data_IF_860950471471
#
_entry.id   IF_860950471471
#
_cell.length_a   1.000
_cell.length_b   1.000
_cell.length_c   1.000
_cell.angle_alpha   90.00
_cell.angle_beta   90.00
_cell.angle_gamma   90.00
#
_symmetry.space_group_name_H-M   'P 1'
#
loop_
_entity.id
_entity.type
_entity.pdbx_description
1 polymer ?
#
# COMPACT_ATOMS: atom_id res chain seq x y z
N UNK A 1 11.14 -6.31 -33.05
CA UNK A 1 10.54 -5.18 -32.42
C UNK A 1 10.68 -5.17 -30.73
N UNK A 2 11.14 -4.38 -30.05
CA UNK A 2 10.86 -4.60 -28.99
C UNK A 2 9.70 -3.09 -28.16
N UNK A 3 8.67 -3.66 -27.45
CA UNK A 3 7.85 -3.21 -26.70
C UNK A 3 7.51 -3.17 -25.55
N UNK A 4 7.62 -2.34 -24.68
CA UNK A 4 7.42 -1.73 -23.01
C UNK A 4 6.00 -1.65 -22.79
N UNK A 5 5.53 -2.58 -21.90
CA UNK A 5 4.29 -2.82 -21.37
C UNK A 5 4.80 -2.63 -19.87
N UNK A 6 3.90 -1.34 -19.24
CA UNK A 6 3.83 -0.76 -17.48
C UNK A 6 2.84 -2.01 -16.94
N UNK A 7 2.71 -2.73 -15.97
CA UNK A 7 1.97 -3.79 -15.70
C UNK A 7 1.40 -3.04 -14.35
N UNK A 8 0.21 -2.58 -13.92
CA UNK A 8 -0.41 -2.41 -12.42
C UNK A 8 0.44 -4.00 -11.88
N UNK A 9 0.39 -4.66 -12.52
CA UNK A 9 -0.18 -6.20 -11.72
C UNK A 9 1.04 -6.75 -11.26
N UNK A 10 1.22 -7.83 -11.50
CA UNK A 10 2.10 -8.93 -11.25
C UNK A 10 2.92 -9.21 -12.34
N UNK A 11 4.30 -9.03 -12.78
CA UNK A 11 4.87 -9.27 -13.82
C UNK A 11 4.85 -10.34 -14.40
N UNK A 12 5.04 -11.47 -13.44
CA UNK A 12 5.29 -12.85 -13.48
C UNK A 12 3.70 -13.53 -13.89
N UNK A 13 2.83 -13.19 -13.86
CA UNK A 13 1.29 -13.36 -14.12
C UNK A 13 1.25 -13.10 -15.98
N UNK A 14 1.52 -11.92 -15.89
CA UNK A 14 1.63 -11.69 -17.49
C UNK A 14 2.35 -12.12 -18.11
N UNK A 15 3.61 -12.75 -17.64
CA UNK A 15 4.63 -13.38 -18.08
C UNK A 15 3.83 -14.83 -18.87
N UNK A 16 3.37 -15.68 -17.83
CA UNK A 16 2.78 -16.92 -18.35
C UNK A 16 1.56 -16.47 -19.23
N UNK A 17 0.52 -15.50 -19.53
CA UNK A 17 -0.31 -15.31 -20.05
C UNK A 17 0.52 -15.02 -21.81
N UNK A 18 1.19 -14.03 -21.76
CA UNK A 18 1.79 -13.78 -23.06
C UNK A 18 2.61 -14.77 -23.58
N UNK A 19 3.27 -15.46 -22.67
CA UNK A 19 4.14 -16.49 -22.88
C UNK A 19 3.17 -18.17 -24.01
N UNK A 20 2.12 -18.18 -22.90
CA UNK A 20 0.68 -18.86 -23.90
C UNK A 20 0.22 -18.93 -24.52
N UNK A 21 0.09 -17.24 -25.41
CA UNK A 21 -0.42 -16.78 -26.02
C UNK A 21 0.53 -16.61 -27.46
N UNK A 22 1.82 -16.08 -27.30
CA UNK A 22 3.14 -16.81 -28.16
C UNK A 22 3.00 -18.08 -28.33
N UNK A 23 2.89 -19.01 -27.80
CA UNK A 23 2.48 -20.06 -28.17
C UNK A 23 1.67 -20.76 -28.90
N UNK A 24 0.19 -20.14 -28.53
CA UNK A 24 -0.92 -20.47 -29.54
C UNK A 24 -0.78 -19.55 -30.77
N UNK A 25 0.05 -18.89 -30.91
CA UNK A 25 0.24 -17.90 -32.10
C UNK A 25 1.68 -18.35 -32.79
N UNK A 26 2.21 -19.35 -32.18
CA UNK A 26 3.17 -19.90 -32.86
C UNK A 26 3.16 -21.61 -33.40
N UNK A 27 1.66 -22.35 -32.60
CA UNK A 27 1.60 -23.26 -33.77
C UNK A 27 1.23 -23.49 -35.23
N UNK A 28 0.30 -21.92 -35.59
CA UNK A 28 -0.30 -22.05 -36.51
C UNK A 28 -1.69 -22.17 -36.74
N UNK A 29 -2.53 -22.34 -35.23
CA UNK A 29 -3.71 -22.68 -35.45
C UNK A 29 -4.58 -21.54 -35.49
N UNK A 30 -3.74 -20.37 -35.36
CA UNK A 30 -3.97 -18.99 -35.31
C UNK A 30 -4.66 -18.73 -37.05
N UNK A 31 -3.56 -19.29 -37.57
CA UNK A 31 -4.10 -18.95 -39.19
C UNK A 31 -5.08 -19.71 -39.64
N UNK A 32 -5.37 -20.60 -39.00
CA UNK A 32 -5.93 -21.72 -39.34
C UNK A 32 -7.35 -21.47 -38.56
N UNK A 33 -7.42 -20.95 -37.60
CA UNK A 33 -8.54 -19.88 -37.37
C UNK A 33 -9.09 -18.70 -38.03
N UNK A 34 -8.41 -18.02 -38.26
CA UNK A 34 -8.47 -16.63 -39.46
C UNK A 34 -8.99 -17.21 -40.70
N UNK A 35 -7.96 -18.12 -40.79
CA UNK A 35 -9.03 -19.09 -42.47
C UNK A 35 -10.52 -19.84 -42.50
N UNK A 36 -10.65 -19.88 -41.21
CA UNK A 36 -12.08 -20.50 -40.98
C UNK A 36 -12.98 -18.81 -40.96
N UNK A 37 -12.43 -17.98 -40.08
CA UNK A 37 -13.25 -16.78 -40.08
C UNK A 37 -13.32 -16.15 -41.43
N UNK A 38 -12.47 -16.06 -42.57
CA UNK A 38 -12.52 -15.57 -43.59
C UNK A 38 -14.02 -15.75 -44.45
N UNK A 39 -13.78 -17.67 -44.37
CA UNK A 39 -14.85 -18.27 -44.86
C UNK A 39 -16.27 -18.16 -44.86
N UNK A 40 -16.20 -17.74 -43.12
CA UNK A 40 -17.50 -17.33 -42.48
C UNK A 40 -18.07 -15.67 -42.63
N UNK A 41 -16.38 -15.07 -43.01
CA UNK A 41 -17.05 -13.40 -43.06
C UNK A 41 -17.46 -13.18 -44.56
N UNK A 42 -17.22 -14.02 -45.19
CA UNK A 42 -17.68 -14.36 -46.86
C UNK A 42 -18.93 -14.61 -46.90
N UNK A 43 -19.66 -15.34 -46.30
CA UNK A 43 -20.53 -15.64 -46.33
C UNK A 43 -21.89 -15.17 -45.69
N UNK A 44 -21.12 -14.50 -44.39
CA UNK A 44 -21.99 -13.23 -43.54
C UNK A 44 -22.06 -12.43 -44.82
N UNK A 45 -21.13 -11.69 -45.43
CA UNK A 45 -21.24 -10.41 -46.46
C UNK A 45 -22.11 -11.06 -47.45
N UNK A 46 -22.47 -11.88 -48.07
CA UNK A 46 -22.91 -12.62 -48.63
C UNK A 46 -24.28 -12.74 -48.66
N UNK A 47 -25.03 -13.08 -47.19
CA UNK A 47 -26.42 -13.12 -46.48
C UNK A 47 -26.91 -11.72 -46.49
N UNK A 48 -25.75 -10.62 -45.82
CA UNK A 48 -25.94 -9.26 -46.06
C UNK A 48 -26.46 -8.62 -47.19
N UNK A 49 -25.43 -9.14 -48.41
CA UNK A 49 -25.85 -8.43 -49.46
C UNK A 49 -27.17 -8.44 -49.91
N UNK A 50 -27.73 -10.21 -50.56
CA UNK A 50 -28.56 -10.20 -50.42
C UNK A 50 -29.97 -9.78 -49.68
N UNK A 51 -29.92 -9.47 -48.22
CA UNK A 51 -30.69 -8.51 -47.39
C UNK A 51 -31.33 -7.24 -47.40
N UNK A 52 -30.00 -6.73 -47.98
CA UNK A 52 -29.94 -5.06 -48.22
C UNK A 52 -29.59 -4.83 -49.00
N UNK A 53 -30.07 -5.53 -50.44
CA UNK A 53 -30.37 -5.11 -51.76
C UNK A 53 -28.60 -4.36 -52.12
N UNK A 54 -27.73 -4.82 -51.72
CA UNK A 54 -26.53 -4.25 -51.72
C UNK A 54 -25.57 -4.77 -52.71
N UNK A 55 -24.55 -4.34 -53.65
CA UNK A 55 -23.65 -5.10 -54.10
C UNK A 55 -22.31 -6.11 -52.91
N UNK A 56 -21.84 -7.09 -53.44
CA UNK A 56 -20.95 -7.03 -52.11
C UNK A 56 -19.51 -6.49 -51.84
N UNK A 57 -19.64 -6.00 -50.81
CA UNK A 57 -18.57 -4.74 -50.72
C UNK A 57 -17.14 -5.74 -50.08
N UNK A 58 -16.38 -6.03 -51.45
CA UNK A 58 -14.99 -6.55 -51.18
C UNK A 58 -14.40 -6.09 -50.38
N UNK A 59 -14.20 -4.75 -50.57
CA UNK A 59 -13.13 -3.77 -50.04
C UNK A 59 -13.26 -3.85 -48.94
N UNK A 60 -14.51 -4.50 -48.07
CA UNK A 60 -14.34 -4.21 -46.26
C UNK A 60 -13.93 -6.17 -45.71
N UNK A 61 -13.77 -6.85 -46.85
CA UNK A 61 -13.36 -8.00 -46.56
C UNK A 61 -11.39 -7.96 -47.28
N UNK A 62 -11.35 -7.03 -47.61
CA UNK A 62 -9.69 -7.08 -48.20
C UNK A 62 -9.23 -6.38 -46.96
N UNK A 63 -9.69 -4.78 -46.52
CA UNK A 63 -9.59 -4.39 -45.43
C UNK A 63 -9.33 -5.13 -44.23
N UNK A 64 -10.28 -6.05 -43.50
CA UNK A 64 -10.38 -6.95 -42.23
C UNK A 64 -8.95 -7.58 -42.50
N UNK A 65 -8.57 -8.02 -44.11
CA UNK A 65 -7.29 -9.45 -44.40
C UNK A 65 -6.58 -8.57 -43.91
N UNK A 66 -5.90 -7.24 -44.58
CA UNK A 66 -5.09 -6.12 -44.64
C UNK A 66 -4.69 -6.27 -42.73
N UNK A 67 -5.91 -6.06 -42.22
CA UNK A 67 -5.58 -5.91 -40.71
C UNK A 67 -5.56 -6.95 -39.68
N UNK A 68 -6.12 -8.17 -40.21
CA UNK A 68 -5.12 -9.26 -39.50
C UNK A 68 -3.80 -9.69 -40.06
N UNK A 69 -3.48 -9.55 -41.49
CA UNK A 69 -2.19 -9.93 -41.45
C UNK A 69 -0.86 -8.53 -40.78
N UNK A 70 -1.28 -7.16 -41.08
CA UNK A 70 -1.11 -6.34 -39.92
C UNK A 70 -0.31 -6.45 -38.71
N UNK A 71 -1.98 -6.91 -37.58
CA UNK A 71 -2.14 -7.43 -36.18
C UNK A 71 -1.46 -8.89 -35.67
N UNK A 72 -1.03 -9.64 -36.48
CA UNK A 72 -1.02 -11.42 -36.26
C UNK A 72 0.19 -11.42 -37.36
N UNK A 73 0.77 -11.13 -38.57
CA UNK A 73 1.33 -11.40 -39.25
C UNK A 73 3.05 -11.21 -38.70
N UNK A 74 3.37 -10.00 -38.19
CA UNK A 74 4.73 -10.17 -37.62
C UNK A 74 4.40 -10.61 -35.78
N UNK A 75 5.78 -10.83 -35.11
CA UNK A 75 5.68 -11.38 -34.03
C UNK A 75 6.97 -10.28 -33.48
N UNK A 76 6.63 -9.99 -32.20
CA UNK A 76 7.63 -9.08 -31.16
C UNK A 76 8.08 -9.38 -30.17
N UNK A 77 8.61 -8.65 -29.42
CA UNK A 77 9.22 -8.97 -28.19
C UNK A 77 8.47 -7.92 -27.16
N UNK A 78 8.09 -8.42 -25.53
CA UNK A 78 7.37 -7.95 -24.88
C UNK A 78 8.42 -7.46 -23.60
N UNK A 79 8.28 -6.60 -22.94
CA UNK A 79 9.03 -6.33 -21.90
C UNK A 79 8.24 -6.02 -21.31
N UNK A 80 8.12 -6.49 -20.14
CA UNK A 80 6.85 -6.19 -19.32
C UNK A 80 7.55 -5.85 -17.76
N UNK A 81 6.77 -4.53 -17.77
CA UNK A 81 7.84 -3.77 -16.31
C UNK A 81 6.40 -3.57 -15.30
N UNK A 82 6.71 -4.44 -13.98
CA UNK A 82 5.92 -4.14 -12.65
C UNK A 82 6.27 -2.57 -12.23
N UNK A 83 5.17 -1.32 -12.50
CA UNK A 83 4.88 -0.49 -12.26
C UNK A 83 5.57 -0.05 -10.39
N UNK A 84 5.07 -1.06 -9.77
CA UNK A 84 5.55 -0.92 -8.09
C UNK A 84 6.90 -1.14 -8.10
N UNK A 85 7.07 -2.65 -8.63
CA UNK A 85 8.60 -3.14 -8.43
C UNK A 85 10.03 -2.87 -9.28
N UNK A 86 9.18 -2.66 -10.01
CA UNK A 86 10.46 -2.69 -11.26
C UNK A 86 10.93 -4.01 -11.54
N UNK A 87 10.97 -4.70 -11.82
CA UNK A 87 11.03 -6.22 -12.16
C UNK A 87 10.41 -6.22 -13.97
N UNK A 88 11.37 -6.90 -14.32
CA UNK A 88 11.23 -6.77 -15.98
C UNK A 88 11.27 -8.21 -16.43
N UNK A 89 10.35 -8.68 -16.62
CA UNK A 89 10.50 -9.84 -17.33
C UNK A 89 10.24 -9.52 -19.01
N UNK A 90 10.78 -10.55 -19.76
CA UNK A 90 10.73 -10.19 -20.98
C UNK A 90 10.23 -11.37 -21.89
N UNK A 91 8.81 -11.60 -22.58
CA UNK A 91 8.48 -12.38 -23.27
C UNK A 91 8.60 -12.40 -24.97
N UNK A 92 9.34 -13.47 -25.60
CA UNK A 92 9.83 -13.16 -27.18
C UNK A 92 8.31 -13.71 -27.90
N UNK A 93 8.44 -13.26 -29.32
CA UNK A 93 7.19 -13.87 -29.99
C UNK A 93 5.67 -13.88 -30.01
N UNK A 94 5.30 -12.71 -29.24
CA UNK A 94 4.05 -12.27 -28.74
C UNK A 94 3.35 -11.43 -30.30
N UNK A 95 2.40 -11.89 -30.66
CA UNK A 95 1.86 -10.93 -31.91
C UNK A 95 1.79 -9.27 -31.87
N UNK A 96 2.17 -9.01 -32.78
CA UNK A 96 2.13 -7.15 -33.19
C UNK A 96 1.20 -6.10 -32.46
N UNK A 97 0.04 -6.88 -33.10
CA UNK A 97 -1.11 -5.68 -32.80
C UNK A 97 -1.44 -6.13 -31.16
N UNK A 98 -1.34 -6.40 -30.69
CA UNK A 98 -2.15 -6.91 -29.44
C UNK A 98 -1.04 -6.43 -28.04
N UNK A 99 0.14 -6.58 -28.65
CA UNK A 99 1.57 -6.24 -28.07
C UNK A 99 1.65 -4.31 -28.21
N UNK A 100 1.43 -4.19 -29.45
CA UNK A 100 1.79 -2.76 -29.88
C UNK A 100 0.71 -1.64 -29.54
N UNK A 101 -0.62 -2.51 -28.94
CA UNK A 101 -1.85 -1.93 -28.51
C UNK A 101 -1.33 -1.67 -27.09
N UNK A 102 -1.43 -2.68 -26.21
CA UNK A 102 -0.85 -2.89 -24.93
C UNK A 102 0.16 -1.38 -24.43
N UNK A 103 1.79 -1.52 -25.37
CA UNK A 103 2.27 -0.68 -25.16
C UNK A 103 2.15 0.73 -25.03
N UNK A 104 1.25 1.17 -25.86
CA UNK A 104 0.82 2.67 -26.24
C UNK A 104 -0.28 2.90 -24.76
N UNK A 105 -1.02 1.82 -24.88
CA UNK A 105 -2.28 2.57 -23.82
C UNK A 105 -1.76 2.21 -22.12
N UNK A 106 -0.60 1.39 -22.40
CA UNK A 106 0.16 1.39 -20.99
C UNK A 106 0.61 2.44 -20.40
N UNK A 107 1.53 3.04 -21.50
CA UNK A 107 2.56 4.24 -21.40
C UNK A 107 1.88 5.33 -21.58
N UNK A 108 0.58 5.99 -22.34
CA UNK A 108 -0.13 6.89 -21.90
C UNK A 108 -1.03 6.70 -20.66
N UNK A 109 -1.62 5.87 -20.49
CA UNK A 109 -1.96 5.66 -19.37
C UNK A 109 -1.13 5.92 -17.53
N UNK A 110 -0.04 5.40 -18.09
CA UNK A 110 1.19 5.71 -16.71
C UNK A 110 1.36 7.10 -16.80
N UNK A 111 2.07 7.71 -17.92
CA UNK A 111 2.45 9.17 -17.71
C UNK A 111 1.04 10.16 -17.55
N UNK A 112 0.04 10.11 -17.69
CA UNK A 112 -1.11 10.75 -17.39
C UNK A 112 -0.99 10.56 -15.63
N UNK A 113 -1.21 9.76 -15.36
CA UNK A 113 -1.08 9.24 -14.19
C UNK A 113 0.03 9.85 -13.38
N UNK A 114 1.14 9.94 -13.67
CA UNK A 114 2.21 10.73 -13.22
C UNK A 114 1.86 12.22 -13.26
N UNK A 115 1.53 12.41 -13.84
CA UNK A 115 1.41 14.28 -14.62
C UNK A 115 0.17 14.35 -13.64
N UNK A 116 -0.77 13.50 -13.04
CA UNK A 116 -2.29 13.84 -12.30
C UNK A 116 -1.41 13.68 -11.16
N UNK A 117 -0.20 13.06 -10.27
CA UNK A 117 0.18 13.03 -9.46
C UNK A 117 0.48 14.01 -9.24
N UNK A 118 1.78 14.39 -10.06
CA UNK A 118 3.12 16.05 -10.10
C UNK A 118 1.50 16.84 -9.55
N UNK A 119 0.94 17.23 -10.70
CA UNK A 119 -0.05 18.30 -10.37
C UNK A 119 -0.54 18.43 -8.83
N UNK A 120 -1.11 17.34 -8.18
CA UNK A 120 -1.65 17.09 -7.10
C UNK A 120 -0.41 17.01 -5.90
N UNK A 121 0.60 17.40 -5.78
CA UNK A 121 1.69 17.20 -5.06
C UNK A 121 0.98 15.89 -4.23
N UNK A 122 0.62 14.77 -4.54
CA UNK A 122 0.46 14.05 -3.50
C UNK A 122 1.96 12.40 -3.82
N UNK A 123 2.01 11.80 -2.74
CA UNK A 123 2.91 11.06 -3.11
C UNK A 123 2.56 10.23 -4.23
N UNK A 124 3.45 9.68 -5.22
CA UNK A 124 3.36 8.96 -6.45
C UNK A 124 2.92 7.76 -5.76
N UNK A 125 1.26 7.28 -6.39
CA UNK A 125 0.74 6.30 -5.84
C UNK A 125 1.65 5.23 -7.26
N UNK A 126 2.03 5.79 -8.19
CA UNK A 126 2.91 4.90 -9.24
C UNK A 126 4.04 4.33 -8.98
N UNK A 127 4.41 4.77 -8.03
CA UNK A 127 5.99 4.03 -7.41
C UNK A 127 5.29 3.49 -6.45
N UNK A 128 4.59 3.86 -5.15
CA UNK A 128 4.29 3.29 -3.81
C UNK A 128 3.24 2.22 -3.70
N UNK A 129 1.95 2.61 -4.82
CA UNK A 129 0.39 2.42 -3.98
C UNK A 129 -0.13 3.19 -3.79
N UNK A 130 -1.54 2.44 -4.05
CA UNK A 130 -2.94 3.55 -3.65
C UNK A 130 -2.92 3.59 -2.30
N UNK A 131 -2.99 4.79 -1.55
CA UNK A 131 -3.04 4.86 -0.10
C UNK A 131 -1.83 4.40 0.81
N UNK A 132 -0.33 4.11 0.23
CA UNK A 132 0.68 3.52 0.82
C UNK A 132 1.15 4.59 2.14
N UNK A 133 1.12 6.32 1.94
CA UNK A 133 1.39 6.56 3.40
C UNK A 133 0.51 6.35 4.43
N UNK A 134 -0.54 6.05 4.21
CA UNK A 134 -1.39 5.97 5.01
C UNK A 134 -1.46 4.33 5.52
N UNK A 135 -1.02 3.66 4.25
CA UNK A 135 -1.03 1.92 4.88
C UNK A 135 0.40 1.69 5.50
N UNK A 136 1.54 2.41 5.23
CA UNK A 136 2.57 2.32 5.99
C UNK A 136 2.74 2.74 7.34
N UNK A 137 1.93 4.36 8.07
CA UNK A 137 1.72 4.29 9.04
C UNK A 137 0.71 3.48 10.29
N UNK A 138 -0.32 2.66 9.29
CA UNK A 138 -1.23 1.73 10.17
C UNK A 138 -0.16 0.80 10.66
N UNK A 139 0.77 0.02 9.63
CA UNK A 139 1.85 -1.03 9.48
C UNK A 139 2.77 -0.60 10.75
N UNK A 140 3.15 0.33 10.51
CA UNK A 140 3.95 0.75 11.43
C UNK A 140 3.58 0.17 13.07
N UNK A 141 2.30 0.87 13.02
CA UNK A 141 1.27 1.09 14.68
C UNK A 141 0.97 -0.73 14.71
N UNK A 142 0.78 -1.51 13.98
CA UNK A 142 0.24 -2.83 14.16
C UNK A 142 1.81 -3.21 14.82
N UNK A 143 3.47 -3.03 13.87
CA UNK A 143 4.21 -3.55 14.64
C UNK A 143 4.77 -2.94 16.06
N UNK A 144 4.53 -1.83 15.98
CA UNK A 144 4.63 -1.17 17.17
C UNK A 144 3.91 -1.66 18.71
N UNK A 145 2.71 -1.93 18.10
CA UNK A 145 1.59 -2.50 19.16
C UNK A 145 2.18 -3.45 19.66
N UNK A 146 2.92 -4.52 18.69
CA UNK A 146 3.71 -5.63 19.28
C UNK A 146 4.66 -6.09 19.47
N UNK A 147 5.18 -5.30 20.29
CA UNK A 147 6.54 -5.20 20.86
C UNK A 147 6.99 -6.08 21.14
N UNK A 148 6.60 -7.18 21.18
CA UNK A 148 7.02 -8.40 21.64
C UNK A 148 7.71 -8.75 20.47
N UNK A 149 7.59 -8.19 18.94
CA UNK A 149 8.01 -9.22 18.08
C UNK A 149 9.17 -8.19 17.35
N UNK A 150 9.53 -7.28 18.46
CA UNK A 150 10.79 -6.61 18.00
C UNK A 150 11.82 -7.20 18.71
N UNK A 151 13.04 -7.21 18.47
CA UNK A 151 14.06 -8.28 19.07
C UNK A 151 14.79 -6.66 19.62
N UNK A 152 14.88 -5.86 18.82
CA UNK A 152 15.31 -4.40 19.09
C UNK A 152 14.89 -3.76 20.45
N UNK A 153 13.78 -4.43 20.71
CA UNK A 153 12.97 -3.37 22.16
C UNK A 153 13.06 -4.36 23.42
N UNK A 154 12.61 -5.87 22.72
CA UNK A 154 12.39 -6.36 23.89
C UNK A 154 13.99 -7.31 24.21
N UNK A 155 15.00 -7.07 23.85
CA UNK A 155 16.20 -7.31 24.02
C UNK A 155 16.51 -8.91 24.02
N UNK A 156 17.69 -9.20 23.96
CA UNK A 156 18.08 -10.61 24.40
C UNK A 156 19.24 -10.67 25.69
N UNK A 157 18.82 -11.16 26.48
CA UNK A 157 19.10 -11.61 28.08
C UNK A 157 18.50 -10.50 28.65
N UNK A 158 19.61 -9.83 29.57
CA UNK A 158 19.59 -9.21 30.67
C UNK A 158 19.64 -7.76 29.90
N UNK A 159 19.62 -7.09 28.94
CA UNK A 159 19.40 -5.56 28.26
C UNK A 159 17.75 -6.31 27.96
N UNK A 160 16.67 -5.44 28.31
CA UNK A 160 15.72 -5.38 27.81
C UNK A 160 14.71 -3.78 27.56
N UNK A 161 14.78 -2.92 26.90
CA UNK A 161 14.24 -1.88 26.82
C UNK A 161 12.98 -1.69 26.74
N UNK A 162 12.23 -2.39 26.57
CA UNK A 162 10.94 -2.99 27.00
C UNK A 162 10.85 -2.82 28.48
N UNK A 163 11.16 -4.04 28.99
CA UNK A 163 11.12 -3.87 30.86
C UNK A 163 11.60 -2.63 31.54
N UNK A 164 12.31 -2.11 31.07
CA UNK A 164 12.97 -0.84 31.37
C UNK A 164 12.02 0.45 31.68
N UNK A 165 11.30 0.58 30.26
CA UNK A 165 10.73 1.68 30.03
C UNK A 165 9.58 0.77 30.79
N UNK A 166 9.14 -0.31 30.87
CA UNK A 166 7.86 -0.36 31.22
C UNK A 166 7.74 -0.11 33.39
N UNK A 167 9.11 -0.65 33.71
CA UNK A 167 9.67 -0.22 35.04
C UNK A 167 9.33 1.28 35.20
N UNK A 168 9.82 1.91 34.19
CA UNK A 168 10.26 3.49 34.86
C UNK A 168 8.71 3.90 34.31
N UNK A 169 7.99 3.79 33.82
CA UNK A 169 6.88 4.21 33.58
C UNK A 169 5.81 3.86 34.49
N UNK A 170 5.80 2.56 35.03
CA UNK A 170 5.26 2.50 36.61
C UNK A 170 5.55 2.76 37.78
N UNK A 171 7.17 3.20 38.04
CA UNK A 171 7.45 3.74 39.22
C UNK A 171 7.53 4.98 39.07
N UNK A 172 8.16 5.81 38.23
CA UNK A 172 7.96 6.56 38.25
C UNK A 172 7.31 7.45 37.58
N UNK A 173 7.16 7.79 36.53
CA UNK A 173 5.53 8.01 35.59
C UNK A 173 4.21 8.59 35.89
N UNK A 174 3.44 7.05 36.39
CA UNK A 174 2.30 6.72 36.94
C UNK A 174 2.69 7.31 38.57
N UNK A 175 3.45 7.38 39.21
CA UNK A 175 3.39 7.77 40.52
C UNK A 175 3.53 9.37 40.79
N UNK A 176 4.19 10.27 39.56
CA UNK A 176 4.27 11.57 39.42
C UNK A 176 3.01 12.24 38.77
N UNK A 177 2.26 11.37 38.08
CA UNK A 177 0.73 11.66 37.26
C UNK A 177 -0.49 11.26 38.54
N UNK A 178 -0.09 10.32 39.41
CA UNK A 178 -1.39 9.48 40.46
C UNK A 178 -1.53 11.26 41.32
N UNK A 179 -0.29 11.67 41.61
CA UNK A 179 -0.12 13.07 42.53
C UNK A 179 -0.71 14.29 41.98
N UNK A 180 -1.07 14.11 40.46
CA UNK A 180 -1.80 15.82 39.58
C UNK A 180 -2.49 14.95 38.42
N UNK A 181 -4.12 15.15 38.42
CA UNK A 181 -4.77 14.95 37.19
C UNK A 181 -4.30 15.76 35.63
N UNK A 182 -3.63 17.02 36.11
CA UNK A 182 -3.10 17.64 35.09
C UNK A 182 -2.00 17.25 34.62
N UNK A 183 -1.16 16.52 35.36
CA UNK A 183 0.47 16.02 34.60
C UNK A 183 0.12 14.70 33.94
N UNK A 184 -1.11 13.67 34.20
CA UNK A 184 -1.21 13.15 33.02
C UNK A 184 -1.76 13.33 31.65
N UNK A 185 -2.74 14.64 31.64
CA UNK A 185 -3.39 15.45 30.77
C UNK A 185 -1.56 15.67 29.67
N UNK A 186 -1.20 16.44 30.66
CA UNK A 186 -0.02 16.67 30.44
C UNK A 186 1.41 15.69 29.37
N UNK A 187 0.89 14.62 29.60
CA UNK A 187 2.08 13.75 29.46
C UNK A 187 1.85 13.27 27.67
N UNK A 188 0.00 13.36 27.91
CA UNK A 188 -0.38 12.51 26.75
C UNK A 188 -0.58 13.58 25.57
N UNK A 189 -0.41 15.17 25.98
CA UNK A 189 -0.63 16.18 24.72
C UNK A 189 0.53 17.38 24.67
N UNK A 190 1.75 16.94 25.19
CA UNK A 190 3.11 17.01 25.14
C UNK A 190 3.66 16.75 23.40
N UNK A 191 4.14 17.93 22.74
CA UNK A 191 4.89 17.38 21.33
C UNK A 191 5.50 16.48 21.66
N UNK A 192 6.71 16.95 22.81
CA UNK A 192 8.33 15.87 23.34
C UNK A 192 7.17 14.90 24.08
N UNK A 193 7.14 13.51 23.15
CA UNK A 193 6.30 12.10 23.70
C UNK A 193 7.38 11.56 24.50
N UNK A 194 9.02 11.66 24.69
CA UNK A 194 9.66 11.21 25.42
C UNK A 194 10.49 12.48 26.43
N UNK A 195 10.41 13.83 25.97
CA UNK A 195 10.40 14.73 27.30
C UNK A 195 9.25 14.81 27.83
N UNK A 196 7.75 14.23 27.56
CA UNK A 196 6.80 14.14 28.71
C UNK A 196 6.54 13.67 29.42
N UNK A 197 7.59 12.24 29.48
CA UNK A 197 7.34 11.10 30.61
C UNK A 197 8.52 11.47 31.68
N UNK A 198 9.11 12.25 31.15
CA UNK A 198 10.60 12.71 32.49
C UNK A 198 9.56 13.36 33.80
N UNK A 199 10.23 12.16 35.12
CA UNK A 199 9.62 12.55 36.10
C UNK A 199 11.59 12.74 36.96
N UNK A 200 12.25 14.27 37.01
CA UNK A 200 12.53 14.71 38.10
C UNK A 200 12.68 14.69 39.55
N UNK A 201 12.91 13.35 39.95
CA UNK A 201 12.78 13.02 41.21
C UNK A 201 14.19 11.88 41.58
N UNK A 202 15.15 12.66 42.82
CA UNK A 202 15.99 11.58 43.05
C UNK A 202 15.31 11.04 44.32
N UNK A 203 13.91 11.08 44.72
CA UNK A 203 13.45 10.10 45.80
C UNK A 203 12.86 8.98 45.57
N UNK A 204 12.44 9.09 44.27
CA UNK A 204 11.78 7.67 43.65
C UNK A 204 12.78 6.72 42.70
N UNK A 205 13.16 5.52 43.21
CA UNK A 205 13.99 4.35 42.23
C UNK A 205 13.38 3.60 41.35
N UNK A 206 14.07 3.08 40.50
CA UNK A 206 13.18 2.07 39.56
C UNK A 206 14.47 1.25 38.75
N UNK A 207 14.10 -0.03 38.69
CA UNK A 207 15.08 -0.95 37.96
C UNK A 207 14.97 -1.30 36.36
N UNK A 208 15.96 -0.69 35.98
CA UNK A 208 16.57 -0.72 34.37
C UNK A 208 17.35 -1.89 34.57
N UNK A 209 17.04 -2.67 33.02
CA UNK A 209 17.91 -3.61 32.31
C UNK A 209 18.81 -3.44 31.81
N UNK A 210 20.19 -2.90 31.77
CA UNK A 210 21.26 -2.61 31.02
C UNK A 210 21.96 -3.80 30.71
N UNK A 211 21.88 -5.09 30.11
CA UNK A 211 22.31 -6.10 30.25
C UNK A 211 23.40 -6.50 31.48
N UNK A 212 23.44 -6.43 32.93
CA UNK A 212 23.70 -6.75 33.84
C UNK A 212 22.85 -7.88 34.17
N UNK A 213 23.36 -8.62 35.22
CA UNK A 213 22.48 -10.10 35.37
C UNK A 213 21.51 -9.60 36.64
N UNK A 214 21.34 -8.29 37.61
CA UNK A 214 20.18 -7.98 38.43
C UNK A 214 19.81 -7.28 37.84
N UNK A 215 19.99 -6.23 36.64
CA UNK A 215 19.59 -4.84 36.30
C UNK A 215 19.91 -3.84 37.19
N UNK A 216 20.21 -3.11 36.56
CA UNK A 216 20.32 -1.93 37.89
C UNK A 216 19.48 -0.81 38.44
N UNK A 217 19.83 -0.46 40.04
CA UNK A 217 18.09 0.17 40.24
C UNK A 217 19.08 1.81 40.39
N UNK A 218 18.39 2.67 39.69
CA UNK A 218 18.33 4.46 39.70
C UNK A 218 17.70 4.95 39.71
N UNK A 219 17.59 6.40 40.10
CA UNK A 219 17.13 7.36 40.55
C UNK A 219 16.07 7.17 39.36
N UNK A 220 15.05 7.85 39.71
CA UNK A 220 13.86 8.37 37.97
C UNK A 220 14.61 9.09 37.43
N UNK A 221 15.36 9.73 38.01
CA UNK A 221 16.33 11.37 37.10
C UNK A 221 16.76 10.68 36.10
N UNK A 222 18.17 9.40 36.69
CA UNK A 222 19.53 9.13 35.99
C UNK A 222 18.89 7.96 35.39
N UNK A 223 17.65 7.03 35.68
CA UNK A 223 17.13 6.57 35.26
C UNK A 223 16.62 7.29 33.43
N UNK A 224 15.82 8.19 33.33
CA UNK A 224 15.46 8.81 32.29
C UNK A 224 16.29 9.10 31.13
N UNK A 225 18.02 9.92 31.74
CA UNK A 225 19.00 9.86 31.26
C UNK A 225 19.41 8.59 30.22
N UNK A 226 19.56 7.58 31.06
CA UNK A 226 19.84 6.16 30.29
C UNK A 226 18.93 5.77 29.50
N UNK A 227 18.18 5.73 29.76
CA UNK A 227 17.06 5.28 28.64
C UNK A 227 16.79 5.64 27.76
N UNK A 228 16.86 7.33 27.67
CA UNK A 228 16.37 8.51 26.18
C UNK A 228 17.98 7.83 25.64
N UNK A 229 19.24 7.94 26.33
CA UNK A 229 20.46 7.57 25.52
C UNK A 229 20.36 5.82 25.33
N UNK A 230 19.98 5.01 25.69
CA UNK A 230 19.72 3.86 25.41
C UNK A 230 18.73 3.84 23.79
N UNK A 231 17.57 4.49 24.24
CA UNK A 231 16.29 4.31 22.71
C UNK A 231 16.95 5.16 21.82
N UNK A 232 18.18 6.48 21.63
CA UNK A 232 18.95 7.03 20.82
C UNK A 232 19.47 5.96 20.20
N UNK A 233 20.36 5.35 20.94
CA UNK A 233 20.87 4.02 19.93
C UNK A 233 19.93 3.04 19.21
N UNK A 234 19.23 2.89 19.78
CA UNK A 234 18.41 1.50 19.13
C UNK A 234 17.27 2.11 18.26
N UNK A 235 16.95 3.30 17.93
CA UNK A 235 16.29 3.64 17.09
C UNK A 235 16.62 2.79 15.64
N UNK A 236 18.01 2.99 14.96
CA UNK A 236 18.12 2.74 13.68
C UNK A 236 17.65 0.94 13.86
N UNK A 237 17.82 0.35 14.50
CA UNK A 237 17.21 -1.48 15.08
C UNK A 237 16.06 -1.26 15.24
N UNK A 238 15.57 -0.30 15.83
CA UNK A 238 13.62 -0.41 15.79
C UNK A 238 13.18 -0.03 14.49
N UNK A 239 13.79 0.52 13.89
CA UNK A 239 13.51 1.17 11.63
C UNK A 239 13.72 -0.19 11.50
N UNK A 240 14.85 -0.93 11.43
CA UNK A 240 15.09 -2.28 10.57
C UNK A 240 14.02 -3.33 10.96
N UNK A 241 13.43 -3.44 12.47
CA UNK A 241 12.64 -4.29 12.66
C UNK A 241 10.97 -4.14 12.38
N UNK A 242 11.47 -2.75 12.20
CA UNK A 242 9.64 -2.29 11.83
C UNK A 242 9.46 -2.98 9.81
N UNK A 243 10.66 -2.67 9.54
CA UNK A 243 11.10 -2.32 8.16
C UNK A 243 11.16 -3.91 7.53
N UNK A 244 11.88 -4.71 8.67
CA UNK A 244 11.45 -6.51 8.17
C UNK A 244 10.22 -6.90 8.13
N UNK A 245 9.18 -5.80 8.92
CA UNK A 245 7.73 -6.40 8.94
C UNK A 245 7.21 -5.97 7.87
N UNK A 246 7.66 -4.76 7.24
CA UNK A 246 6.71 -4.63 5.80
C UNK A 246 7.50 -5.33 4.98
N UNK A 247 8.69 -6.18 4.56
CA UNK A 247 9.44 -6.84 4.07
C UNK A 247 8.22 -7.74 3.35
N UNK A 248 7.87 -8.35 2.32
CA UNK A 248 7.10 -9.52 1.26
C UNK A 248 8.24 -10.18 1.78
N UNK A 249 7.37 -11.55 1.78
CA UNK A 249 7.88 -12.69 1.79
C UNK A 249 9.24 -13.06 0.76
N UNK A 250 10.24 -12.72 1.16
CA UNK A 250 11.06 -13.17 -0.10
C UNK A 250 11.88 -11.67 -0.91
N UNK A 251 11.59 -10.45 -0.13
CA UNK A 251 11.97 -9.15 -0.41
C UNK A 251 12.08 -7.91 0.95
N UNK A 252 13.77 -8.32 1.14
CA UNK A 252 14.11 -7.19 1.87
C UNK A 252 13.89 -5.83 1.70
N UNK A 253 13.14 -5.25 2.76
CA UNK A 253 13.09 -3.64 2.05
C UNK A 253 14.24 -2.94 3.19
N UNK A 254 14.93 -1.96 2.81
CA UNK A 254 15.87 -1.54 3.63
C UNK A 254 15.27 -0.54 3.82
N UNK A 255 16.45 0.38 5.46
CA UNK A 255 15.54 0.46 6.21
C UNK A 255 15.99 2.09 6.00
N UNK A 256 16.53 2.33 5.08
CA UNK A 256 16.36 3.65 4.04
C UNK A 256 15.30 3.92 3.36
N UNK A 257 15.32 3.43 2.54
CA UNK A 257 13.74 3.82 1.82
C UNK A 257 12.77 3.73 3.07
N UNK A 258 12.71 2.66 3.66
CA UNK A 258 11.00 3.00 5.00
C UNK A 258 11.57 4.31 5.46
N UNK A 259 12.74 4.78 5.87
CA UNK A 259 12.83 6.06 6.15
C UNK A 259 12.11 6.73 5.41
N UNK A 260 12.66 7.06 4.25
CA UNK A 260 12.46 8.12 3.32
C UNK A 260 10.65 7.79 2.68
N UNK A 261 10.01 6.91 2.80
CA UNK A 261 8.66 6.60 2.63
C UNK A 261 8.28 7.24 3.77
N UNK A 262 8.17 6.72 5.07
CA UNK A 262 7.90 7.29 6.66
C UNK A 262 7.99 8.67 6.47
N UNK A 263 9.24 9.52 6.22
CA UNK A 263 9.07 11.07 5.93
C UNK A 263 8.14 11.86 5.10
N UNK A 264 7.87 10.57 3.61
CA UNK A 264 7.16 11.20 2.66
C UNK A 264 5.48 11.02 3.26
N UNK A 265 5.04 10.22 4.02
CA UNK A 265 3.89 9.45 4.29
C UNK A 265 3.43 10.48 5.73
N UNK A 266 4.32 11.23 6.70
CA UNK A 266 4.08 12.18 7.09
C UNK A 266 4.07 13.17 6.90
N UNK A 267 4.67 14.17 6.29
CA UNK A 267 5.00 14.98 5.45
C UNK A 267 3.45 15.45 4.27
N UNK A 268 2.89 14.06 3.59
CA UNK A 268 2.03 14.34 3.06
C UNK A 268 0.47 14.30 3.78
N UNK A 269 0.51 14.30 5.27
CA UNK A 269 -0.52 14.54 6.33
C UNK A 269 -0.37 15.83 7.00
N UNK A 270 0.61 16.24 7.54
CA UNK A 270 1.32 17.02 8.13
C UNK A 270 1.33 18.03 7.58
N UNK A 271 2.41 18.48 6.64
CA UNK A 271 2.42 19.35 5.49
C UNK A 271 3.85 19.48 6.57
N UNK A 272 4.20 19.22 7.30
CA UNK A 272 5.64 19.47 8.41
C UNK A 272 6.61 18.00 7.73
N UNK A 273 8.13 18.64 7.92
CA UNK A 273 9.13 17.88 8.34
C UNK A 273 8.88 17.18 9.46
N UNK A 274 9.11 15.84 9.75
CA UNK A 274 8.99 15.04 11.09
C UNK A 274 9.42 13.84 10.82
N UNK A 275 10.40 13.64 11.79
CA UNK A 275 11.22 12.75 12.11
C UNK A 275 10.81 11.43 12.04
N UNK A 276 10.79 10.12 10.70
CA UNK A 276 10.31 8.73 11.15
C UNK A 276 10.73 8.11 12.03
N UNK A 277 11.95 8.67 12.86
CA UNK A 277 12.94 7.82 13.76
C UNK A 277 11.81 8.06 15.11
N UNK A 278 11.97 9.61 15.56
CA UNK A 278 11.04 10.09 16.69
C UNK A 278 9.54 9.62 16.97
N UNK A 279 9.04 9.33 15.04
CA UNK A 279 7.63 9.05 15.05
C UNK A 279 7.77 6.94 15.44
N UNK A 280 8.26 6.80 15.06
CA UNK A 280 8.62 5.02 15.58
C UNK A 280 8.83 4.77 16.87
N UNK A 281 9.93 5.43 17.27
CA UNK A 281 9.93 5.49 18.86
C UNK A 281 8.87 5.59 19.76
N UNK A 282 8.14 6.83 19.13
CA UNK A 282 6.84 7.58 19.99
C UNK A 282 5.88 6.32 19.70
N UNK A 283 5.96 5.42 18.25
CA UNK A 283 4.93 4.27 18.22
C UNK A 283 5.03 2.90 18.88
N UNK A 284 6.52 2.97 19.44
CA UNK A 284 6.68 1.73 20.36
C UNK A 284 6.32 1.94 21.94
N UNK A 285 6.96 3.90 21.98
CA UNK A 285 6.49 3.57 23.34
C UNK A 285 4.92 3.92 23.86
N UNK A 286 3.87 4.15 23.25
CA UNK A 286 2.89 4.39 23.32
C UNK A 286 2.32 2.99 24.34
N UNK A 287 1.64 2.26 23.17
CA UNK A 287 1.43 0.87 23.82
C UNK A 287 2.01 0.40 25.26
N UNK A 288 3.67 1.00 25.78
CA UNK A 288 3.65 0.24 26.70
C UNK A 288 3.66 1.60 27.63
N UNK A 289 3.02 2.64 27.62
CA UNK A 289 2.48 3.82 28.34
C UNK A 289 0.83 3.12 28.21
N UNK A 290 0.38 2.77 27.67
CA UNK A 290 -1.12 2.46 27.55
C UNK A 290 -1.24 1.29 28.81
N UNK A 291 -0.43 0.61 28.42
CA UNK A 291 -0.48 -0.89 29.26
C UNK A 291 0.48 -0.92 30.33
N UNK A 292 1.01 0.16 31.12
CA UNK A 292 1.29 0.84 32.38
C UNK A 292 0.57 0.55 33.73
N UNK A 293 -0.49 1.25 33.42
CA UNK A 293 -1.31 1.08 34.47
C UNK A 293 -2.04 0.06 34.73
N UNK A 294 -1.91 -0.68 33.50
CA UNK A 294 -3.08 -2.03 34.03
C UNK A 294 -1.86 -3.61 34.42
N UNK A 295 -0.67 -3.27 34.24
CA UNK A 295 0.44 -4.06 34.77
C UNK A 295 0.44 -2.91 36.81
N UNK A 296 -0.12 -1.89 36.90
CA UNK A 296 -0.27 -1.22 38.15
C UNK A 296 -1.28 -1.71 38.72
N UNK A 297 -2.41 -2.42 38.26
CA UNK A 297 -3.43 -2.38 38.98
C UNK A 297 -3.04 -4.03 39.30
N UNK A 298 -2.57 -4.82 38.49
CA UNK A 298 -2.54 -6.26 38.86
C UNK A 298 -1.37 -6.32 40.25
N UNK A 299 -0.82 -5.68 40.21
CA UNK A 299 0.12 -5.56 41.17
C UNK A 299 -0.23 -4.77 42.71
N UNK A 300 -1.49 -3.84 42.78
CA UNK A 300 -2.51 -3.37 43.34
C UNK A 300 -3.91 -4.20 44.09
N UNK A 301 -3.16 -5.88 43.29
CA UNK A 301 -4.49 -6.94 43.42
C UNK A 301 -5.92 -6.40 43.01
N UNK A 302 -5.95 -5.25 42.12
CA UNK A 302 -7.60 -4.93 41.61
C UNK A 302 -6.94 -5.80 40.04
N UNK A 303 -7.02 -7.28 39.95
CA UNK A 303 -6.95 -8.40 38.91
C UNK A 303 -8.27 -7.96 37.72
N UNK A 304 -9.48 -7.39 38.39
CA UNK A 304 -10.61 -7.18 37.54
C UNK A 304 -10.43 -6.48 36.19
N UNK A 305 -10.13 -4.93 36.89
CA UNK A 305 -9.60 -4.09 36.47
C UNK A 305 -7.99 -4.03 34.86
N UNK A 306 -7.49 -4.91 35.61
CA UNK A 306 -6.55 -5.06 34.55
C UNK A 306 -6.89 -6.68 33.44
N UNK A 307 -7.64 -7.71 33.65
CA UNK A 307 -8.25 -8.01 32.90
C UNK A 307 -8.92 -7.85 31.59
N UNK A 308 -10.00 -6.63 32.25
CA UNK A 308 -11.03 -5.50 31.44
C UNK A 308 -10.30 -4.97 30.84
N UNK A 309 -8.88 -4.46 31.03
CA UNK A 309 -7.83 -3.58 30.45
C UNK A 309 -7.22 -4.13 29.16
N UNK A 310 -6.40 -5.55 29.86
CA UNK A 310 -5.94 -6.61 28.41
C UNK A 310 -7.09 -7.02 27.69
N UNK A 311 -8.50 -7.16 28.46
CA UNK A 311 -9.35 -7.57 26.63
C UNK A 311 -9.66 -6.20 25.80
N UNK A 312 -9.41 -5.33 26.67
CA UNK A 312 -10.02 -3.89 26.21
C UNK A 312 -8.72 -3.61 24.49
N UNK A 313 -7.67 -3.54 25.21
CA UNK A 313 -6.68 -3.47 24.42
C UNK A 313 -6.95 -4.83 23.33
N UNK A 314 -6.78 -5.87 23.47
CA UNK A 314 -6.99 -7.54 22.53
C UNK A 314 -8.36 -7.01 21.18
N UNK A 315 -9.49 -6.16 22.05
CA UNK A 315 -10.15 -6.11 20.97
C UNK A 315 -9.86 -4.82 20.69
N UNK A 316 -9.18 -3.84 20.55
CA UNK A 316 -9.00 -2.59 20.21
C UNK A 316 -7.80 -3.31 18.99
N UNK A 317 -6.94 -4.07 18.91
CA UNK A 317 -5.99 -4.68 17.97
C UNK A 317 -6.65 -5.64 17.48
N UNK A 318 -7.89 -6.13 17.53
CA UNK A 318 -8.18 -7.30 16.50
C UNK A 318 -9.43 -6.23 15.92
N UNK A 319 -9.46 -5.14 15.99
CA UNK A 319 -10.40 -4.09 15.75
C UNK A 319 -9.47 -3.33 14.04
N UNK A 320 -8.19 -2.95 14.68
CA UNK A 320 -7.12 -2.71 13.78
C UNK A 320 -6.97 -3.71 12.87
N UNK A 321 -6.74 -4.74 13.46
CA UNK A 321 -6.45 -6.02 12.18
C UNK A 321 -6.96 -5.96 11.15
N UNK A 322 -8.73 -5.99 11.65
CA UNK A 322 -9.91 -6.08 10.77
C UNK A 322 -9.61 -4.97 9.96
N UNK A 323 -9.96 -3.43 10.72
CA UNK A 323 -10.02 -1.97 9.48
C UNK A 323 -8.82 -2.08 8.75
N UNK A 324 -7.77 -2.76 8.76
CA UNK A 324 -7.07 -2.39 7.56
C UNK A 324 -7.38 -3.18 6.23
N UNK A 325 -7.87 -2.46 5.02
CA UNK A 325 -9.01 -2.46 4.12
C UNK A 325 -8.49 -3.56 3.52
N UNK A 326 -9.83 -4.76 3.33
CA UNK A 326 -9.74 -5.32 2.10
C UNK A 326 -9.33 -4.97 0.64
N UNK A 327 -10.26 -3.65 0.64
CA UNK A 327 -9.51 -2.82 -0.25
C UNK A 327 -8.57 -2.94 -1.47
N UNK A 328 -7.03 -2.26 -0.56
CA UNK A 328 -6.07 -1.98 -0.88
C UNK A 328 -5.68 -3.78 -1.32
N UNK A 329 -5.81 -4.73 -0.54
CA UNK A 329 -5.36 -6.13 -0.84
C UNK A 329 -6.23 -6.28 -1.85
N UNK A 330 -7.42 -6.19 -2.29
CA UNK A 330 -8.02 -6.96 -3.60
C UNK A 330 -7.97 -6.41 -4.53
N UNK A 331 -7.52 -4.60 -4.79
CA UNK A 331 -7.90 -3.88 -5.78
C UNK A 331 -6.54 -4.22 -6.96
N UNK A 332 -5.71 -4.47 -6.14
CA UNK A 332 -3.54 -5.04 -7.20
C UNK A 332 -4.11 -6.39 -7.51
N UNK A 333 -4.47 -7.35 -7.17
CA UNK A 333 -5.27 -8.54 -7.56
C UNK A 333 -5.84 -8.98 -8.62
N UNK A 334 -7.45 -7.88 -8.38
CA UNK A 334 -8.20 -7.82 -9.55
C UNK A 334 -7.97 -6.93 -11.22
N UNK A 335 -7.09 -5.79 -11.00
CA UNK A 335 -6.34 -5.32 -11.64
C UNK A 335 -5.78 -6.30 -12.80
N UNK A 336 -4.40 -6.95 -11.80
CA UNK A 336 -3.82 -8.17 -12.57
C UNK A 336 -4.71 -8.86 -13.40
N UNK A 337 -6.06 -9.53 -12.55
CA UNK A 337 -6.70 -10.63 -13.26
C UNK A 337 -7.31 -10.11 -14.72
N UNK A 338 -8.03 -8.97 -14.73
CA UNK A 338 -8.63 -8.20 -15.95
C UNK A 338 -7.49 -7.65 -17.06
N UNK A 339 -6.37 -7.22 -16.44
CA UNK A 339 -5.50 -7.44 -17.18
C UNK A 339 -4.52 -8.36 -18.13
N UNK A 340 -4.61 -9.55 -17.80
CA UNK A 340 -4.15 -11.04 -17.67
C UNK A 340 -5.43 -11.80 -18.51
N UNK A 341 -6.72 -11.29 -18.27
CA UNK A 341 -7.83 -11.50 -18.72
C UNK A 341 -7.94 -11.05 -20.35
N UNK A 342 -7.73 -10.26 -20.76
CA UNK A 342 -7.70 -9.25 -22.10
C UNK A 342 -6.86 -9.46 -23.15
N UNK A 343 -5.82 -9.89 -22.62
CA UNK A 343 -4.55 -10.34 -23.20
C UNK A 343 -4.63 -12.16 -23.20
N UNK A 344 -5.28 -13.14 -22.30
CA UNK A 344 -5.56 -14.21 -22.88
C UNK A 344 -6.63 -14.09 -24.21
N UNK A 345 -7.82 -13.36 -24.44
CA UNK A 345 -8.78 -13.43 -25.09
C UNK A 345 -8.21 -12.73 -26.31
N UNK A 346 -6.88 -12.44 -26.60
CA UNK A 346 -6.26 -12.16 -27.94
C UNK A 346 -6.37 -13.06 -28.88
N UNK A 347 -5.80 -13.90 -28.86
CA UNK A 347 -6.18 -15.25 -30.06
C UNK A 347 -7.58 -15.13 -30.60
N UNK A 348 -8.56 -15.25 -30.00
CA UNK A 348 -9.67 -15.44 -30.06
C UNK A 348 -10.00 -13.87 -30.98
N UNK A 349 -9.46 -12.57 -30.57
CA UNK A 349 -9.69 -11.89 -31.68
C UNK A 349 -8.91 -11.64 -32.84
N UNK A 350 -8.08 -12.78 -32.92
CA UNK A 350 -7.69 -12.86 -34.90
C UNK A 350 -8.92 -13.44 -35.61
N UNK A 351 -9.28 -14.52 -35.04
CA UNK A 351 -10.69 -14.98 -35.72
C UNK A 351 -11.93 -13.87 -35.90
N UNK A 352 -12.01 -13.03 -34.97
CA UNK A 352 -13.28 -11.90 -35.01
C UNK A 352 -13.04 -11.05 -35.80
N UNK A 353 -11.50 -10.74 -36.24
CA UNK A 353 -11.11 -9.46 -37.21
C UNK A 353 -11.51 -10.04 -38.39
N UNK A 354 -11.77 -11.30 -38.82
CA UNK A 354 -12.05 -11.64 -39.94
C UNK A 354 -13.69 -11.73 -40.53
N UNK A 355 -13.90 -11.46 -39.67
CA UNK A 355 -15.49 -12.04 -39.77
C UNK A 355 -16.71 -10.84 -40.19
N UNK A 356 -15.79 -9.35 -40.78
CA UNK A 356 -15.92 -8.66 -42.00
C UNK A 356 -16.48 -7.23 -40.87
N UNK A 357 -17.58 -6.73 -40.94
CA UNK A 357 -18.27 -5.39 -40.95
C UNK A 357 -18.75 -5.51 -39.18
N UNK A 358 -19.08 -6.61 -38.61
CA UNK A 358 -19.30 -7.71 -36.77
C UNK A 358 -17.66 -7.54 -36.58
N UNK A 359 -17.03 -8.16 -37.17
CA UNK A 359 -15.29 -8.09 -36.55
C UNK A 359 -15.21 -6.93 -36.14
N UNK A 360 -15.58 -5.89 -37.18
CA UNK A 360 -14.59 -4.73 -36.79
C UNK A 360 -15.60 -3.54 -35.83
N UNK A 361 -16.46 -4.24 -35.35
CA UNK A 361 -17.47 -3.37 -34.35
C UNK A 361 -16.67 -3.69 -33.18
N UNK A 362 -16.84 -5.28 -33.19
CA UNK A 362 -16.40 -6.03 -31.93
C UNK A 362 -14.75 -5.60 -31.25
N UNK A 363 -13.80 -5.82 -32.55
CA UNK A 363 -12.42 -5.42 -32.10
C UNK A 363 -12.41 -3.68 -31.96
N UNK A 364 -13.26 -3.00 -31.73
CA UNK A 364 -13.68 -1.46 -31.49
C UNK A 364 -13.93 -1.34 -30.26
N UNK A 365 -14.84 -2.45 -29.36
CA UNK A 365 -15.12 -2.74 -28.24
C UNK A 365 -14.22 -2.97 -27.66
N UNK A 366 -13.30 -4.24 -28.27
CA UNK A 366 -12.20 -4.61 -27.31
C UNK A 366 -10.93 -3.58 -26.92
N UNK A 367 -11.04 -3.13 -27.86
CA UNK A 367 -10.00 -1.38 -27.85
C UNK A 367 -10.15 -0.54 -26.79
N UNK A 368 -11.82 -0.42 -26.77
CA UNK A 368 -12.86 0.40 -26.19
C UNK A 368 -12.43 0.12 -24.40
N UNK A 369 -12.06 -1.54 -24.12
CA UNK A 369 -12.14 -1.78 -23.04
C UNK A 369 -10.70 -1.91 -22.39
N UNK A 370 -9.41 -1.84 -23.36
CA UNK A 370 -8.49 -2.05 -23.41
C UNK A 370 -8.24 -0.41 -22.62
N UNK A 371 -8.79 0.89 -23.11
CA UNK A 371 -8.56 1.91 -23.07
C UNK A 371 -9.25 2.58 -21.61
N UNK A 372 -10.29 1.79 -21.16
CA UNK A 372 -11.22 1.54 -19.96
C UNK A 372 -10.10 1.24 -18.89
N UNK A 373 -9.77 0.26 -18.95
CA UNK A 373 -8.37 -0.44 -18.28
C UNK A 373 -7.41 0.74 -17.39
N UNK A 374 -6.85 1.29 -18.73
CA UNK A 374 -5.60 1.94 -18.18
C UNK A 374 -6.63 3.41 -17.65
N UNK A 375 -8.12 3.85 -17.44
CA UNK A 375 -8.61 5.36 -17.42
C UNK A 375 -8.74 5.14 -15.48
N UNK A 376 -8.47 3.30 -15.07
CA UNK A 376 -8.37 3.02 -13.59
C UNK A 376 -7.14 3.47 -13.29
N UNK A 377 -6.22 3.79 -13.45
CA UNK A 377 -4.75 4.40 -13.06
C UNK A 377 -5.39 6.46 -12.66
N UNK A 378 -5.99 6.82 -13.19
CA UNK A 378 -6.15 8.26 -12.98
C UNK A 378 -7.15 8.36 -12.25
N UNK A 379 -7.82 7.70 -12.15
CA UNK A 379 -9.01 7.66 -11.08
C UNK A 379 -8.51 7.23 -9.86
N UNK A 380 -7.73 6.21 -9.79
CA UNK A 380 -7.02 6.23 -8.20
C UNK A 380 -6.29 7.06 -7.95
N UNK A 381 -5.52 7.87 -8.74
CA UNK A 381 -5.09 9.23 -8.06
C UNK A 381 -5.92 10.14 -7.70
N UNK A 382 -6.77 10.67 -8.30
CA UNK A 382 -7.97 11.40 -7.88
C UNK A 382 -8.30 10.77 -6.30
N UNK A 383 -9.29 9.74 -6.41
CA UNK A 383 -9.32 9.03 -4.95
C UNK A 383 -8.05 9.12 -3.98
N UNK A 384 -7.04 9.08 -4.41
CA UNK A 384 -5.58 9.09 -3.66
C UNK A 384 -5.39 10.78 -3.21
N UNK A 385 -5.90 11.57 -3.81
CA UNK A 385 -6.09 12.95 -3.44
C UNK A 385 -7.13 13.10 -2.27
N UNK A 386 -8.27 12.76 -2.67
CA UNK A 386 -9.23 13.10 -2.04
C UNK A 386 -9.32 12.24 -0.50
N UNK A 387 -8.61 11.09 -0.79
CA UNK A 387 -8.42 10.61 0.70
C UNK A 387 -7.38 11.42 1.71
N UNK A 388 -6.07 11.63 1.27
CA UNK A 388 -4.95 12.51 1.55
C UNK A 388 -5.62 13.47 2.18
N UNK A 389 -6.65 14.53 1.61
CA UNK A 389 -6.72 16.15 1.71
C UNK A 389 -8.13 15.70 2.74
N UNK A 390 -9.12 14.40 2.62
CA UNK A 390 -9.76 14.92 3.80
C UNK A 390 -9.15 14.08 5.06
N UNK A 391 -8.58 13.33 5.35
CA UNK A 391 -7.70 12.68 6.22
C UNK A 391 -6.88 13.73 6.83
N UNK A 392 -5.83 14.60 6.16
CA UNK A 392 -5.47 15.85 6.62
C UNK A 392 -6.22 17.12 7.01
N UNK A 393 -7.38 17.00 6.52
CA UNK A 393 -8.48 18.12 7.36
C UNK A 393 -8.84 17.60 8.73
N UNK A 394 -9.18 16.13 8.82
CA UNK A 394 -9.91 15.80 9.74
C UNK A 394 -8.34 15.79 10.78
N UNK A 395 -6.95 15.41 10.81
CA UNK A 395 -6.09 15.77 11.16
C UNK A 395 -5.66 16.73 11.89
N UNK A 396 -6.06 17.69 11.28
CA UNK A 396 -6.00 19.42 11.41
C UNK A 396 -6.62 20.31 12.34
N UNK A 397 -8.10 19.41 12.05
CA UNK A 397 -8.86 19.80 13.34
C UNK A 397 -8.72 18.94 14.86
N UNK A 398 -7.94 17.77 14.92
CA UNK A 398 -7.82 17.59 16.18
C UNK A 398 -6.61 17.95 16.71
N UNK A 399 -5.83 18.72 15.75
CA UNK A 399 -4.54 18.84 15.88
C UNK A 399 -4.30 21.23 16.40
N UNK A 400 -5.23 21.14 16.52
CA UNK A 400 -5.93 22.77 17.12
C UNK A 400 -5.40 23.52 18.24
N UNK A 401 -4.77 22.51 18.91
CA UNK A 401 -4.12 22.81 20.21
C UNK A 401 -2.42 22.24 20.23
N UNK A 402 -2.03 21.68 19.35
CA UNK A 402 -0.81 21.45 19.19
C UNK A 402 0.16 21.06 18.03
N UNK A 403 1.02 22.44 17.83
CA UNK A 403 1.50 22.60 16.60
C UNK A 403 2.52 21.84 16.39
N UNK A 404 2.67 21.12 15.08
CA UNK A 404 3.52 20.09 14.74
C UNK A 404 5.08 20.99 14.67
N UNK A 405 5.67 20.81 16.12
CA UNK A 405 6.66 21.37 16.07
C UNK A 405 8.10 19.87 15.77
N UNK A 406 9.06 20.62 15.10
CA UNK A 406 9.99 19.62 14.06
C UNK A 406 10.58 18.63 15.93
N UNK A 407 9.83 18.16 16.85
CA UNK A 407 10.27 17.71 18.02
C UNK A 407 9.46 16.39 17.32
N UNK A 408 8.21 16.06 17.17
CA UNK A 408 7.21 15.34 16.81
C UNK A 408 5.96 15.46 17.21
N UNK A 409 5.43 13.92 17.47
CA UNK A 409 4.30 13.57 17.77
C UNK A 409 3.87 13.19 19.01
N UNK A 410 2.55 13.90 19.80
CA UNK A 410 2.37 13.80 21.24
C UNK A 410 1.67 12.35 21.03
N UNK A 411 1.59 11.84 22.11
CA UNK A 411 0.65 10.77 22.44
C UNK A 411 -0.65 10.59 22.31
N UNK A 412 -1.12 11.66 22.53
CA UNK A 412 -2.83 11.79 22.33
C UNK A 412 -3.20 12.09 20.51
N UNK A 413 -1.98 12.70 19.80
CA UNK A 413 -2.23 13.14 18.63
C UNK A 413 -2.12 11.97 17.45
N UNK A 414 -1.38 10.88 18.01
CA UNK A 414 -0.76 9.44 17.70
C UNK A 414 -2.43 8.97 17.83
N UNK A 415 -2.08 8.54 18.96
CA UNK A 415 -3.44 7.90 19.36
C UNK A 415 -4.84 8.22 18.76
N UNK A 416 -5.39 9.57 18.27
CA UNK A 416 -6.64 10.05 17.55
C UNK A 416 -6.06 9.81 16.44
N UNK A 417 -5.18 9.70 15.60
CA UNK A 417 -5.19 10.23 14.53
C UNK A 417 -5.69 8.62 13.52
N UNK A 418 -5.46 7.45 14.23
CA UNK A 418 -5.33 6.65 13.62
C UNK A 418 -7.02 6.08 13.06
N UNK A 419 -7.54 5.96 14.12
CA UNK A 419 -9.09 5.95 13.75
C UNK A 419 -9.64 6.67 12.57
N UNK A 420 -9.03 7.33 12.51
CA UNK A 420 -9.42 8.37 11.57
C UNK A 420 -8.81 7.94 9.80
N UNK A 421 -7.50 7.58 10.24
CA UNK A 421 -6.49 7.02 8.80
C UNK A 421 -7.24 5.46 8.61
N UNK A 422 -7.77 4.36 9.23
CA UNK A 422 -8.28 3.49 9.26
C UNK A 422 -9.74 3.74 8.38
N UNK A 423 -10.14 4.26 9.09
CA UNK A 423 -11.58 4.85 8.77
C UNK A 423 -11.46 5.68 7.06
N UNK A 424 -10.46 6.54 6.60
CA UNK A 424 -10.42 7.07 5.37
C UNK A 424 -9.97 5.91 4.46
N UNK A 425 -8.85 5.21 4.81
CA UNK A 425 -8.72 4.34 4.72
C UNK A 425 -9.80 3.24 3.48
N UNK A 426 -10.76 2.86 4.23
CA UNK A 426 -11.85 2.22 4.18
C UNK A 426 -13.11 2.77 3.42
N UNK A 427 -13.04 4.22 3.64
CA UNK A 427 -13.99 5.18 2.90
C UNK A 427 -13.75 5.34 1.53
N UNK A 428 -12.10 5.12 1.21
CA UNK A 428 -11.44 5.37 0.19
C UNK A 428 -11.61 4.38 -0.92
N UNK A 429 -11.54 2.84 -0.15
CA UNK A 429 -11.63 1.95 -0.79
C UNK A 429 -13.55 1.20 -1.02
N UNK A 430 -14.56 2.39 -0.12
CA UNK A 430 -15.67 1.83 -0.91
C UNK A 430 -15.86 2.94 -2.27
N UNK A 431 -15.48 4.32 -1.98
CA UNK A 431 -15.10 5.16 -2.92
C UNK A 431 -14.66 4.09 -4.46
N UNK A 432 -14.05 3.92 -4.41
CA UNK A 432 -12.73 3.06 -5.87
C UNK A 432 -14.02 1.54 -5.97
N UNK A 433 -14.41 1.06 -5.06
CA UNK A 433 -15.29 -0.22 -5.29
C UNK A 433 -16.91 0.27 -6.17
N UNK A 434 -17.29 2.07 -5.51
CA UNK A 434 -18.63 1.98 -6.25
C UNK A 434 -18.58 2.74 -7.43
N UNK A 435 -16.91 3.19 -7.90
CA UNK A 435 -16.81 4.49 -8.89
C UNK A 435 -16.97 3.27 -10.17
N UNK A 436 -16.86 1.67 -9.76
CA UNK A 436 -16.39 0.67 -10.89
C UNK A 436 -18.01 -0.18 -11.17
N UNK A 437 -18.96 0.52 -10.48
CA UNK A 437 -20.09 0.48 -10.99
C UNK A 437 -20.87 1.34 -11.34
N UNK A 438 -20.21 2.90 -11.90
CA UNK A 438 -20.65 3.99 -12.26
C UNK A 438 -20.47 4.03 -13.36
N UNK A 439 -18.90 3.44 -14.00
CA UNK A 439 -18.99 2.97 -15.44
C UNK A 439 -19.36 2.47 -16.20
N UNK A 440 -20.13 1.39 -15.80
CA UNK A 440 -20.93 0.47 -16.68
C UNK A 440 -22.40 1.04 -16.95
#
# INVERSE_FOLDING_TARGET
MEFTIYSIGSAAYLEEILNAVAMISGTGDIEALAKVGMIIGVLILGFQAVMNGTGIQFQKMLVCAIMYLAMYGPTGRALIEDVYTGDVAVVDNVPLGPLAVGSIVSTIGYNITDTFETAFSVPGMTEYGFADPLDTLVKVRKVANNVQSMPSVTGTGNASLLASWANYLRECTLTATNSNPVAMRDVFTNPDAIGAIRFDSSVYYTKIYDGSADGVTLSCRDAYTTLRGATDTAQDAMLDDVAKSFAKPGALLDSTALETRLNNALFSLTGAATDARAYTVTAVLLPILEGAPGQRAIEDMQGAAAIMMGQAMQQQNTQWAAEGSMFTKYIRPFMTFFEGFIYAITPLMAFVIVLGGFGIGLVSKYLLILIWMMLWMPVLSIVNLYTISTTKAKIEGILGSSTFVTEGLSFQNMRDMMPIIETQIGVAGMIVAADRKLTQ
#
